data_IF_690228998105
#
_entry.id   IF_690228998105
#
_cell.length_a   1.000
_cell.length_b   1.000
_cell.length_c   1.000
_cell.angle_alpha   90.00
_cell.angle_beta   90.00
_cell.angle_gamma   90.00
#
_symmetry.space_group_name_H-M   'P 1'
#
loop_
_entity.id
_entity.type
_entity.pdbx_description
1 polymer ?
#
# COMPACT_ATOMS: atom_id res chain seq x y z
N UNK A 1 6.92 -9.48 30.42
CA UNK A 1 8.28 -10.40 30.34
C UNK A 1 8.90 -10.75 31.52
N UNK A 2 9.97 -9.66 31.66
CA UNK A 2 11.08 -9.37 32.48
C UNK A 2 10.01 -9.24 34.08
N UNK A 3 9.33 -8.37 34.46
CA UNK A 3 8.86 -8.47 35.64
C UNK A 3 8.34 -10.15 36.05
N UNK A 4 7.55 -10.93 35.22
CA UNK A 4 6.84 -11.80 35.33
C UNK A 4 7.96 -12.95 35.38
N UNK A 5 9.27 -12.88 35.25
CA UNK A 5 10.31 -14.08 34.87
C UNK A 5 11.20 -13.67 36.47
N UNK A 6 11.10 -12.11 37.28
CA UNK A 6 11.21 -11.73 38.54
C UNK A 6 10.47 -12.39 39.64
N UNK A 7 9.27 -12.20 39.80
CA UNK A 7 8.40 -12.48 40.22
C UNK A 7 8.03 -14.19 41.18
N UNK A 8 8.67 -15.22 39.74
CA UNK A 8 8.65 -16.53 39.74
C UNK A 8 9.26 -17.02 40.85
N UNK A 9 8.87 -17.64 42.25
CA UNK A 9 9.42 -17.77 43.50
C UNK A 9 9.97 -19.31 43.71
N UNK A 10 10.15 -19.77 42.03
CA UNK A 10 11.17 -20.88 41.85
C UNK A 10 11.80 -20.87 40.57
N UNK A 11 13.03 -21.76 40.59
CA UNK A 11 13.91 -22.14 39.18
C UNK A 11 12.61 -22.39 38.57
N UNK A 12 12.19 -23.60 38.54
CA UNK A 12 10.89 -24.42 37.76
C UNK A 12 10.13 -23.54 37.26
N UNK A 13 9.15 -22.48 37.72
CA UNK A 13 8.60 -21.39 37.58
C UNK A 13 9.19 -20.19 36.83
N UNK A 14 10.59 -20.03 36.89
CA UNK A 14 11.10 -19.14 35.92
C UNK A 14 11.30 -19.82 34.44
N UNK A 15 11.42 -21.15 34.10
CA UNK A 15 12.08 -22.10 32.83
C UNK A 15 10.78 -22.12 32.46
N UNK A 16 9.21 -22.25 33.47
CA UNK A 16 8.10 -22.22 32.67
C UNK A 16 7.50 -21.07 32.22
N UNK A 17 7.97 -19.58 32.74
CA UNK A 17 7.69 -18.72 31.99
C UNK A 17 8.69 -18.08 30.81
N UNK A 18 9.86 -18.60 31.14
CA UNK A 18 10.67 -18.88 29.88
C UNK A 18 10.14 -19.55 28.48
N UNK A 19 9.66 -20.90 28.54
CA UNK A 19 9.24 -21.86 27.82
C UNK A 19 8.06 -21.11 26.61
N UNK A 20 6.94 -20.38 27.90
CA UNK A 20 5.67 -19.60 27.36
C UNK A 20 6.11 -18.54 26.47
N UNK A 21 7.09 -17.60 26.89
CA UNK A 21 7.07 -16.53 26.45
C UNK A 21 7.87 -16.33 25.15
N UNK A 22 9.04 -17.87 24.69
CA UNK A 22 9.52 -18.33 23.26
C UNK A 22 8.24 -18.62 22.87
N UNK A 23 7.32 -19.55 23.29
CA UNK A 23 6.26 -19.96 22.18
C UNK A 23 5.36 -18.82 21.55
N UNK A 24 4.96 -18.04 22.90
CA UNK A 24 4.49 -16.88 22.26
C UNK A 24 5.39 -15.86 20.86
N UNK A 25 6.27 -16.10 21.19
CA UNK A 25 7.10 -15.25 19.99
C UNK A 25 7.08 -16.05 18.65
N UNK A 26 6.92 -17.56 18.60
CA UNK A 26 6.96 -18.26 17.43
C UNK A 26 5.73 -17.66 16.62
N UNK A 27 4.73 -17.68 17.84
CA UNK A 27 3.06 -17.47 17.61
C UNK A 27 3.08 -16.10 16.85
N UNK A 28 3.58 -15.39 17.29
CA UNK A 28 3.50 -13.97 16.81
C UNK A 28 3.88 -13.75 15.36
N UNK A 29 5.14 -14.48 15.16
CA UNK A 29 5.48 -14.38 14.01
C UNK A 29 4.85 -15.17 12.94
N UNK A 30 4.47 -16.09 13.11
CA UNK A 30 3.24 -17.16 12.29
C UNK A 30 1.83 -16.23 12.19
N UNK A 31 1.62 -15.64 13.39
CA UNK A 31 0.49 -14.34 12.89
C UNK A 31 0.93 -13.24 12.36
N UNK A 32 1.81 -13.10 11.99
CA UNK A 32 2.55 -11.52 11.47
C UNK A 32 2.52 -11.93 9.83
N UNK A 33 2.40 -13.32 10.00
CA UNK A 33 2.67 -13.98 8.28
C UNK A 33 1.31 -14.70 7.76
N UNK A 34 0.37 -14.58 8.61
CA UNK A 34 -1.19 -14.75 7.93
C UNK A 34 -1.65 -13.91 7.86
N UNK A 35 -1.29 -12.72 8.79
CA UNK A 35 -1.71 -11.29 7.91
C UNK A 35 -1.34 -10.64 6.93
N UNK A 36 0.19 -10.86 6.15
CA UNK A 36 0.50 -10.45 5.28
C UNK A 36 -0.01 -11.15 3.65
N UNK A 37 -0.02 -12.62 4.15
CA UNK A 37 -1.14 -13.63 3.04
C UNK A 37 -2.51 -12.72 2.78
N UNK A 38 -3.26 -12.68 4.05
CA UNK A 38 -4.32 -11.94 3.99
C UNK A 38 -4.44 -10.70 3.50
N UNK A 39 -3.45 -9.67 3.07
CA UNK A 39 -3.00 -8.49 2.97
C UNK A 39 -3.05 -9.03 1.41
N UNK A 40 -2.22 -9.83 1.11
CA UNK A 40 -1.80 -10.15 -0.25
C UNK A 40 -3.00 -10.36 -1.35
N UNK A 41 -4.15 -11.07 -0.28
CA UNK A 41 -5.27 -11.47 -1.24
C UNK A 41 -5.93 -10.19 -1.43
N UNK A 42 -6.20 -9.31 -0.58
CA UNK A 42 -6.53 -8.14 -0.71
C UNK A 42 -6.22 -7.53 -1.75
N UNK A 43 -4.79 -7.33 -2.23
CA UNK A 43 -4.13 -6.70 -3.09
C UNK A 43 -4.39 -7.53 -4.25
N UNK A 44 -4.70 -8.33 -4.45
CA UNK A 44 -4.93 -9.23 -5.83
C UNK A 44 -5.83 -9.08 -6.25
N UNK A 45 -6.89 -8.57 -5.44
CA UNK A 45 -8.73 -8.27 -5.32
C UNK A 45 -8.47 -7.08 -6.08
N UNK A 46 -7.89 -5.99 -5.58
CA UNK A 46 -7.72 -5.03 -5.80
C UNK A 46 -7.04 -4.79 -7.11
N UNK A 47 -5.87 -5.18 -7.03
CA UNK A 47 -5.36 -5.00 -8.51
C UNK A 47 -6.28 -5.68 -9.76
N UNK A 48 -7.03 -7.09 -9.53
CA UNK A 48 -7.58 -7.56 -10.22
C UNK A 48 -8.94 -6.60 -11.00
N UNK A 49 -9.28 -5.90 -9.79
CA UNK A 49 -10.38 -5.23 -10.27
C UNK A 49 -10.16 -3.74 -10.80
N UNK A 50 -8.93 -3.22 -10.96
CA UNK A 50 -8.23 -1.93 -10.92
C UNK A 50 -7.98 -2.48 -12.63
N UNK A 51 -7.30 -3.56 -12.86
CA UNK A 51 -7.01 -4.44 -14.32
C UNK A 51 -8.06 -4.71 -14.91
N UNK A 52 -9.49 -4.79 -14.26
CA UNK A 52 -11.06 -5.48 -15.08
C UNK A 52 -11.22 -3.56 -15.83
N UNK A 53 -11.54 -3.01 -14.43
CA UNK A 53 -11.65 -1.62 -15.12
C UNK A 53 -11.42 -0.92 -16.06
N UNK A 54 -9.49 -0.86 -16.16
CA UNK A 54 -9.05 0.17 -16.74
C UNK A 54 -8.18 -0.60 -18.05
N UNK A 55 -8.47 -1.86 -18.31
CA UNK A 55 -8.11 -3.08 -19.28
C UNK A 55 -6.36 -2.96 -19.05
N UNK A 56 -6.25 -3.14 -18.02
CA UNK A 56 -4.48 -2.84 -17.83
C UNK A 56 -4.05 -4.55 -17.52
N UNK A 57 -2.53 -4.78 -18.02
CA UNK A 57 -2.14 -5.98 -17.69
C UNK A 57 -1.74 -6.24 -16.29
N UNK A 58 -2.54 -7.59 -15.91
CA UNK A 58 -2.00 -8.12 -14.38
C UNK A 58 -0.97 -8.00 -14.18
N UNK A 59 -0.57 -7.40 -12.77
CA UNK A 59 0.37 -7.59 -12.01
C UNK A 59 0.68 -8.80 -11.06
N UNK A 60 1.56 -9.29 -10.70
CA UNK A 60 1.25 -10.13 -9.49
C UNK A 60 2.39 -9.72 -8.11
N UNK A 61 2.34 -9.34 -7.19
CA UNK A 61 2.96 -9.04 -5.93
C UNK A 61 3.67 -10.50 -5.30
N UNK A 62 4.70 -9.85 -4.62
CA UNK A 62 5.50 -11.00 -4.06
C UNK A 62 5.08 -11.62 -2.74
N UNK A 63 4.86 -12.77 -2.44
CA UNK A 63 4.12 -13.27 -1.04
C UNK A 63 5.49 -12.90 0.29
N UNK A 64 5.45 -12.39 1.04
CA UNK A 64 5.99 -11.78 2.31
C UNK A 64 7.09 -13.59 3.09
N UNK A 65 8.12 -13.65 2.68
CA UNK A 65 8.91 -14.76 3.51
C UNK A 65 9.53 -14.31 4.62
N UNK A 66 8.42 -14.77 5.69
CA UNK A 66 8.71 -14.55 7.28
C UNK A 66 10.11 -15.64 7.73
N UNK A 67 9.66 -16.91 7.28
CA UNK A 67 10.18 -18.13 7.12
C UNK A 67 11.76 -18.34 7.99
N UNK A 68 12.32 -17.47 7.48
CA UNK A 68 13.95 -17.11 8.12
C UNK A 68 14.08 -17.01 9.52
N UNK A 69 13.16 -16.09 9.85
CA UNK A 69 13.03 -15.72 11.06
C UNK A 69 12.49 -16.27 12.26
N UNK A 70 11.58 -17.21 11.24
CA UNK A 70 10.62 -17.70 12.14
C UNK A 70 11.52 -19.15 12.32
N UNK A 71 12.57 -19.56 11.95
CA UNK A 71 13.06 -20.98 12.28
C UNK A 71 14.06 -20.72 12.80
N UNK A 72 14.77 -19.18 12.96
CA UNK A 72 16.04 -18.52 14.16
C UNK A 72 15.10 -18.62 15.24
N UNK A 73 13.73 -18.19 15.69
CA UNK A 73 13.09 -18.06 17.13
C UNK A 73 13.09 -19.75 17.36
N UNK A 74 12.32 -20.35 16.36
CA UNK A 74 12.49 -21.59 16.77
C UNK A 74 13.89 -22.65 17.28
N UNK A 75 14.73 -22.12 16.72
CA UNK A 75 15.88 -22.95 17.08
C UNK A 75 16.35 -22.38 18.55
N UNK A 76 16.38 -21.16 19.17
CA UNK A 76 16.63 -20.17 19.68
C UNK A 76 15.68 -20.60 21.06
N UNK A 77 14.33 -20.94 20.82
CA UNK A 77 13.16 -21.49 21.41
C UNK A 77 13.65 -22.99 21.78
N UNK A 78 14.08 -23.61 21.12
CA UNK A 78 14.44 -25.21 21.39
C UNK A 78 15.95 -25.03 22.46
N UNK A 79 16.96 -24.03 22.15
CA UNK A 79 18.43 -24.34 22.70
C UNK A 79 17.62 -24.03 24.15
N UNK A 80 16.82 -22.62 24.29
CA UNK A 80 16.36 -22.33 25.50
C UNK A 80 15.83 -23.61 26.50
N UNK A 81 15.00 -24.45 25.70
CA UNK A 81 14.34 -25.48 26.48
C UNK A 81 15.24 -26.75 26.93
N UNK A 82 16.13 -26.91 25.96
CA UNK A 82 17.30 -27.67 26.62
C UNK A 82 18.34 -27.21 27.54
N UNK A 83 18.47 -25.98 27.49
CA UNK A 83 18.92 -25.40 28.43
C UNK A 83 18.35 -25.26 30.08
N UNK A 84 17.11 -25.20 29.82
CA UNK A 84 16.01 -25.72 30.94
C UNK A 84 15.82 -26.94 31.31
N UNK A 85 16.08 -27.77 30.88
CA UNK A 85 15.78 -29.08 31.06
C UNK A 85 16.89 -29.87 31.57
N UNK A 86 18.58 -29.31 31.20
CA UNK A 86 19.42 -29.62 31.56
C UNK A 86 19.23 -29.65 33.90
N UNK A 87 19.24 -30.38 34.64
CA UNK A 87 19.40 -30.76 36.08
C UNK A 87 20.56 -29.44 36.81
N UNK A 88 21.78 -29.58 35.80
CA UNK A 88 23.00 -28.84 36.10
C UNK A 88 22.29 -27.33 36.09
N UNK A 89 21.58 -27.12 35.20
CA UNK A 89 21.34 -25.73 35.20
C UNK A 89 19.94 -24.95 35.98
N UNK A 90 19.46 -26.21 36.68
CA UNK A 90 18.31 -26.22 37.76
C UNK A 90 19.12 -25.69 38.93
N UNK A 91 20.31 -26.12 39.23
CA UNK A 91 21.24 -25.50 40.43
C UNK A 91 21.67 -23.99 40.35
N UNK A 92 21.67 -23.80 39.18
CA UNK A 92 21.86 -22.23 39.02
C UNK A 92 20.88 -20.93 39.94
N UNK A 93 21.73 -20.07 40.50
CA UNK A 93 21.24 -18.94 40.93
C UNK A 93 20.02 -18.25 39.64
N UNK A 94 18.63 -18.01 40.49
CA UNK A 94 17.24 -17.67 40.12
C UNK A 94 18.02 -16.70 39.02
N UNK A 95 18.64 -15.29 39.89
CA UNK A 95 19.37 -14.26 39.10
C UNK A 95 20.49 -14.45 38.13
N UNK A 96 20.91 -15.51 38.27
CA UNK A 96 21.95 -15.37 36.78
C UNK A 96 21.36 -15.70 35.77
N UNK A 97 20.27 -17.27 36.44
CA UNK A 97 19.51 -17.75 34.59
C UNK A 97 18.97 -16.04 34.12
N UNK A 98 18.30 -15.81 34.79
CA UNK A 98 17.24 -14.77 34.35
C UNK A 98 18.59 -13.60 33.25
N UNK A 99 19.71 -13.28 33.90
CA UNK A 99 20.34 -12.64 33.20
C UNK A 99 20.66 -13.14 31.70
N UNK A 100 21.54 -14.65 32.17
CA UNK A 100 21.70 -15.39 30.66
C UNK A 100 20.60 -15.43 29.45
N UNK A 101 19.32 -15.62 30.24
CA UNK A 101 18.25 -15.62 29.39
C UNK A 101 18.19 -14.21 28.75
N UNK A 102 18.14 -13.09 29.38
CA UNK A 102 18.03 -12.05 28.93
C UNK A 102 19.30 -11.45 27.56
N UNK A 103 20.46 -12.00 28.20
CA UNK A 103 21.39 -11.37 26.94
C UNK A 103 21.61 -12.35 26.14
N UNK A 104 20.76 -13.60 26.00
CA UNK A 104 21.01 -14.11 25.01
C UNK A 104 20.04 -14.49 24.28
N UNK A 105 18.44 -15.37 24.60
CA UNK A 105 17.49 -15.14 24.14
C UNK A 105 16.66 -14.06 23.34
N UNK A 106 16.49 -13.31 24.74
CA UNK A 106 15.16 -11.79 24.37
C UNK A 106 16.32 -10.82 23.28
N UNK A 107 17.23 -10.66 23.65
CA UNK A 107 18.05 -10.01 22.08
C UNK A 107 17.72 -10.59 20.82
N UNK A 108 18.19 -11.86 21.08
CA UNK A 108 18.28 -12.82 19.65
C UNK A 108 17.01 -12.54 18.73
N UNK A 109 15.52 -12.92 20.08
CA UNK A 109 14.31 -12.49 19.57
C UNK A 109 14.02 -11.25 19.18
N UNK A 110 14.24 -10.09 19.92
CA UNK A 110 14.35 -8.97 19.60
C UNK A 110 14.77 -8.37 17.77
N UNK A 111 16.38 -9.09 17.81
CA UNK A 111 17.25 -9.22 16.41
C UNK A 111 16.10 -9.50 15.12
N UNK A 112 15.52 -10.72 15.46
CA UNK A 112 14.87 -11.49 14.82
C UNK A 112 13.71 -10.85 14.43
N UNK A 113 12.87 -10.27 15.42
CA UNK A 113 11.58 -9.50 14.91
C UNK A 113 12.42 -8.22 14.19
N UNK A 114 12.58 -7.42 15.11
CA UNK A 114 13.34 -5.99 14.01
C UNK A 114 13.53 -6.43 12.36
N UNK A 115 14.21 -7.68 12.25
CA UNK A 115 14.72 -8.00 10.46
C UNK A 115 13.50 -8.16 10.36
N UNK A 116 12.79 -9.49 10.67
CA UNK A 116 11.24 -9.45 10.19
C UNK A 116 10.22 -8.46 9.79
N UNK A 117 10.23 -7.07 10.82
CA UNK A 117 9.59 -5.91 10.74
C UNK A 117 10.30 -4.88 9.30
N UNK A 118 11.43 -5.07 9.32
CA UNK A 118 11.70 -4.06 8.48
C UNK A 118 11.54 -4.65 7.39
N UNK A 119 11.66 -5.97 6.86
CA UNK A 119 11.24 -6.86 5.88
C UNK A 119 9.93 -6.68 5.16
N UNK A 120 8.82 -6.73 6.37
CA UNK A 120 7.45 -6.56 5.93
C UNK A 120 7.23 -4.88 5.62
N UNK A 121 8.27 -4.13 6.05
CA UNK A 121 7.92 -2.89 5.52
C UNK A 121 8.43 -2.81 4.15
N UNK A 122 9.20 -3.03 4.02
CA UNK A 122 9.81 -3.44 2.49
C UNK A 122 9.15 -3.61 1.28
N UNK A 123 8.15 -5.09 1.95
CA UNK A 123 7.54 -5.65 1.37
C UNK A 123 6.50 -5.05 0.64
N UNK A 124 5.99 -4.51 1.96
CA UNK A 124 4.21 -3.97 1.70
C UNK A 124 4.91 -2.89 0.55
N UNK A 125 5.71 -1.44 1.04
CA UNK A 125 5.98 -0.77 0.02
C UNK A 125 6.14 -1.17 -1.59
N UNK A 126 7.19 -2.34 -1.84
CA UNK A 126 6.61 -3.20 -3.13
C UNK A 126 5.52 -3.45 -3.73
N UNK A 127 4.77 -3.94 -2.54
CA UNK A 127 3.49 -4.81 -3.13
C UNK A 127 2.80 -3.22 -3.44
N UNK A 128 2.78 -2.39 -2.68
CA UNK A 128 1.65 -1.14 -3.16
C UNK A 128 1.84 -0.44 -3.99
N UNK A 129 3.40 -0.44 -4.76
CA UNK A 129 4.23 1.30 -5.92
C UNK A 129 3.61 0.98 -6.95
N UNK A 130 3.01 -0.43 -7.26
CA UNK A 130 2.54 -0.43 -8.88
C UNK A 130 1.08 -0.03 -8.59
N UNK A 131 0.48 -0.42 -7.75
CA UNK A 131 -1.59 0.46 -7.72
C UNK A 131 -1.53 1.31 -7.90
N UNK A 132 -0.57 1.76 -6.87
CA UNK A 132 -0.67 3.06 -6.71
C UNK A 132 0.08 4.71 -7.74
N UNK A 133 1.02 3.83 -8.71
CA UNK A 133 1.66 4.50 -9.62
C UNK A 133 0.22 4.13 -10.82
N UNK A 134 -0.03 3.36 -10.68
CA UNK A 134 -1.17 3.12 -12.16
C UNK A 134 -2.44 4.22 -11.70
N UNK A 135 -2.74 4.05 -10.41
CA UNK A 135 -4.17 4.82 -10.06
C UNK A 135 -3.71 6.62 -10.43
N UNK A 136 -2.44 7.36 -9.99
CA UNK A 136 -1.70 8.56 -10.40
C UNK A 136 -2.07 8.63 -11.84
N UNK A 137 -1.21 7.82 -12.47
CA UNK A 137 -1.14 7.63 -14.28
C UNK A 137 -2.72 8.02 -14.62
N UNK A 138 -3.32 7.11 -14.44
CA UNK A 138 -4.79 7.17 -14.61
C UNK A 138 -5.83 8.22 -14.29
N UNK A 139 -5.37 9.47 -13.14
CA UNK A 139 -5.91 10.36 -12.69
C UNK A 139 -5.70 11.25 -13.57
N UNK A 140 -4.40 11.33 -14.49
CA UNK A 140 -3.66 12.39 -15.00
C UNK A 140 -4.24 12.52 -16.08
N UNK A 141 -4.73 11.25 -16.72
CA UNK A 141 -5.01 10.80 -17.96
C UNK A 141 -6.22 11.43 -17.96
N UNK A 142 -7.43 11.16 -16.93
CA UNK A 142 -8.74 12.24 -16.69
C UNK A 142 -8.39 13.15 -16.89
N UNK A 143 -7.39 13.96 -16.01
CA UNK A 143 -7.27 15.17 -15.97
C UNK A 143 -7.13 16.07 -17.65
N UNK A 144 -6.64 15.31 -17.93
CA UNK A 144 -5.76 15.49 -19.48
C UNK A 144 -6.76 15.45 -20.19
N UNK A 145 -8.06 14.47 -20.71
CA UNK A 145 -9.32 14.34 -21.12
C UNK A 145 -10.77 15.42 -20.71
N UNK A 146 -10.18 15.70 -19.64
CA UNK A 146 -11.35 16.74 -19.16
C UNK A 146 -10.56 18.65 -19.47
N UNK A 147 -9.68 18.94 -19.72
CA UNK A 147 -8.72 19.95 -20.30
C UNK A 147 -9.36 19.79 -21.73
N UNK A 148 -9.00 19.02 -22.01
CA UNK A 148 -9.17 18.81 -23.44
C UNK A 148 -10.93 18.87 -24.03
N UNK A 149 -11.99 18.49 -23.06
CA UNK A 149 -13.28 19.03 -22.90
C UNK A 149 -13.44 20.55 -22.64
N UNK A 150 -12.89 20.73 -22.02
CA UNK A 150 -13.71 22.18 -22.23
C UNK A 150 -12.91 23.14 -22.96
N UNK A 151 -11.91 22.88 -23.39
CA UNK A 151 -10.70 23.82 -24.71
C UNK A 151 -12.29 23.50 -26.00
N UNK A 152 -12.69 22.53 -26.18
CA UNK A 152 -13.72 22.30 -27.03
C UNK A 152 -15.07 22.60 -26.78
N UNK A 153 -15.35 22.64 -25.54
CA UNK A 153 -16.77 23.84 -25.37
C UNK A 153 -16.51 24.84 -25.35
N UNK A 154 -15.50 25.67 -25.07
CA UNK A 154 -14.48 26.91 -25.27
C UNK A 154 -15.17 27.50 -26.70
N UNK A 155 -13.95 26.64 -27.83
CA UNK A 155 -14.01 26.76 -29.26
C UNK A 155 -15.72 26.65 -29.66
N UNK A 156 -16.53 25.92 -29.40
CA UNK A 156 -17.71 25.56 -29.91
C UNK A 156 -18.56 27.03 -29.68
N UNK A 157 -18.10 27.44 -28.19
CA UNK A 157 -18.83 29.24 -28.26
C UNK A 157 -18.35 30.34 -28.97
N UNK A 158 -16.60 29.91 -29.13
CA UNK A 158 -16.63 31.16 -30.14
C UNK A 158 -16.75 31.03 -31.55
N UNK A 159 -17.31 29.44 -32.04
CA UNK A 159 -17.80 29.29 -33.51
C UNK A 159 -18.92 29.40 -33.56
N UNK A 160 -19.97 29.57 -32.36
CA UNK A 160 -21.19 30.18 -32.26
C UNK A 160 -21.55 31.73 -32.40
N UNK A 161 -20.63 32.28 -31.58
CA UNK A 161 -20.39 33.82 -31.94
C UNK A 161 -20.41 34.02 -33.07
N UNK A 162 -19.30 32.97 -34.30
CA UNK A 162 -18.75 33.63 -34.96
C UNK A 162 -19.85 33.68 -36.17
N UNK A 163 -20.94 32.40 -36.22
CA UNK A 163 -21.57 32.52 -36.81
C UNK A 163 -22.99 33.00 -36.94
N UNK A 164 -23.27 33.99 -35.52
CA UNK A 164 -24.44 34.88 -35.55
C UNK A 164 -23.59 36.05 -35.80
N UNK A 165 -22.20 36.33 -35.78
CA UNK A 165 -21.90 37.59 -36.64
C UNK A 165 -21.75 37.18 -38.34
N UNK A 166 -21.48 35.82 -39.14
CA UNK A 166 -21.74 36.28 -40.23
C UNK A 166 -23.54 36.09 -40.95
N UNK A 167 -24.26 35.61 -39.81
CA UNK A 167 -25.63 35.46 -40.12
C UNK A 167 -25.98 37.06 -40.16
N UNK A 168 -25.52 37.98 -39.16
CA UNK A 168 -25.90 39.27 -39.05
C UNK A 168 -25.37 40.06 -40.19
N UNK A 169 -24.02 40.01 -40.75
CA UNK A 169 -23.54 40.74 -41.88
C UNK A 169 -24.13 39.73 -43.13
N UNK A 170 -24.69 38.95 -43.36
CA UNK A 170 -25.62 38.80 -44.28
C UNK A 170 -25.88 39.70 -44.48
N UNK A 171 -26.78 39.60 -43.03
CA UNK A 171 -28.34 40.55 -43.17
C UNK A 171 -28.36 41.80 -43.83
N UNK A 172 -27.27 42.43 -43.33
CA UNK A 172 -26.36 43.98 -43.38
C UNK A 172 -26.64 44.20 -45.16
N UNK A 173 -26.02 42.86 -45.84
CA UNK A 173 -25.61 43.06 -47.42
C UNK A 173 -26.60 42.68 -47.85
N UNK A 174 -27.88 41.99 -47.55
CA UNK A 174 -29.27 41.39 -48.34
C UNK A 174 -29.95 42.91 -48.41
N UNK A 175 -29.80 43.75 -47.08
CA UNK A 175 -30.33 45.17 -47.09
C UNK A 175 -29.87 45.93 -47.81
N UNK A 176 -28.19 46.35 -48.12
CA UNK A 176 -27.40 46.93 -49.18
C UNK A 176 -28.11 46.66 -50.44
N UNK A 177 -28.17 45.16 -50.98
CA UNK A 177 -28.28 45.04 -52.18
C UNK A 177 -29.87 45.56 -52.74
N UNK A 178 -30.67 45.49 -51.61
CA UNK A 178 -32.23 45.39 -51.87
C UNK A 178 -32.12 47.82 -52.16
N UNK A 179 -31.33 48.05 -51.18
CA UNK A 179 -31.10 49.46 -51.50
C UNK A 179 -30.13 50.34 -52.80
N UNK A 180 -29.24 49.38 -52.78
CA UNK A 180 -29.31 49.32 -54.35
C UNK A 180 -29.48 49.08 -55.24
N UNK A 181 -30.46 47.92 -55.38
CA UNK A 181 -32.22 47.65 -56.60
C UNK A 181 -32.27 48.75 -56.58
N UNK A 182 -33.16 49.38 -55.67
CA UNK A 182 -34.00 50.75 -55.31
C UNK A 182 -33.17 51.67 -56.10
N UNK A 183 -32.30 52.17 -55.66
CA UNK A 183 -31.28 53.05 -56.53
C UNK A 183 -31.22 52.49 -57.74
N UNK A 184 -30.54 51.53 -58.46
CA UNK A 184 -30.69 51.19 -59.64
C UNK A 184 -31.85 51.45 -60.69
N UNK A 185 -33.14 51.15 -59.91
CA UNK A 185 -34.10 51.41 -60.83
C UNK A 185 -35.33 53.06 -60.43
N UNK A 186 -33.80 53.62 -59.87
CA UNK A 186 -34.52 55.24 -60.20
C UNK A 186 -33.67 55.72 -61.08
N UNK A 187 -32.78 55.38 -61.23
CA UNK A 187 -31.62 56.55 -62.30
C UNK A 187 -31.66 55.57 -63.62
N UNK A 188 -32.82 54.35 -63.90
CA UNK A 188 -33.64 54.18 -65.08
C UNK A 188 -34.76 54.58 -65.75
N UNK A 189 -35.18 54.83 -64.80
CA UNK A 189 -36.64 55.88 -65.08
C UNK A 189 -36.49 57.21 -65.08
#
# INVERSE_FOLDING_TARGET
>A
GRAAMESSLTTRGLTSGIRQLSGQMVERLQHATRLADNILDVLDQAYTRFHRQHNLPKMQVPRLDLGAYRNRLEALTRETEAFCKDPANLMLEKRFMIRRFYAGLAEESRKAFNLARVEAERWLRIALDPIMTRIREHKQYLDTRLASLQRILENMGTLHSRMAQVKQEIGELRQDKVELGRIAAQLVA
#
